data_IF_333643695080
#
_entry.id   IF_333643695080
#
_cell.length_a   1.000
_cell.length_b   1.000
_cell.length_c   1.000
_cell.angle_alpha   90.00
_cell.angle_beta   90.00
_cell.angle_gamma   90.00
#
_symmetry.space_group_name_H-M   'P 1'
#
loop_
_entity.id
_entity.type
_entity.pdbx_description
1 polymer ?
#
# COMPACT_ATOMS: atom_id res chain seq x y z
N UNK A 1 -22.07 69.32 41.98
CA UNK A 1 -22.33 70.49 40.87
C UNK A 1 -22.61 70.65 39.40
N UNK A 2 -23.87 70.80 38.95
CA UNK A 2 -24.21 71.01 37.24
C UNK A 2 -23.87 69.43 36.55
N UNK A 3 -24.20 69.32 35.33
CA UNK A 3 -25.90 69.43 35.02
C UNK A 3 -25.78 69.37 33.23
N UNK A 4 -26.47 68.21 32.95
CA UNK A 4 -27.48 68.20 31.59
C UNK A 4 -26.15 68.36 30.08
N UNK A 5 -26.50 67.37 29.38
CA UNK A 5 -27.41 67.21 28.61
C UNK A 5 -27.69 65.72 27.63
N UNK A 6 -28.71 65.45 27.62
CA UNK A 6 -29.44 64.40 26.69
C UNK A 6 -28.52 65.01 25.64
N UNK A 7 -28.54 63.97 24.20
CA UNK A 7 -29.21 63.74 23.19
C UNK A 7 -29.30 61.95 22.93
N UNK A 8 -30.83 61.88 22.54
CA UNK A 8 -31.48 60.88 22.05
C UNK A 8 -31.55 60.92 20.52
N UNK A 9 -30.76 59.48 20.33
CA UNK A 9 -30.50 59.11 18.73
C UNK A 9 -30.97 57.99 18.74
N UNK A 10 -32.44 58.00 18.44
CA UNK A 10 -32.61 56.65 18.03
C UNK A 10 -32.62 56.27 17.30
N UNK A 11 -31.71 55.41 16.52
CA UNK A 11 -31.96 54.88 15.36
C UNK A 11 -32.50 53.02 14.71
N UNK A 12 -33.73 53.62 14.48
CA UNK A 12 -34.49 52.77 13.79
C UNK A 12 -34.44 52.46 12.23
N UNK A 13 -33.41 51.32 12.23
CA UNK A 13 -33.48 50.85 10.53
C UNK A 13 -32.69 49.56 10.17
N UNK A 14 -33.25 48.33 10.53
CA UNK A 14 -33.92 47.17 9.51
C UNK A 14 -33.45 46.44 9.34
N UNK A 15 -34.16 45.08 9.81
CA UNK A 15 -33.74 43.94 9.36
C UNK A 15 -33.55 43.49 7.55
N UNK A 16 -31.98 43.41 7.39
CA UNK A 16 -32.23 42.60 5.97
C UNK A 16 -31.00 41.32 6.13
N UNK A 17 -31.64 40.36 6.59
CA UNK A 17 -31.09 38.72 6.45
C UNK A 17 -30.50 38.75 5.45
N UNK A 18 -30.05 39.25 4.44
CA UNK A 18 -28.42 38.97 3.58
C UNK A 18 -27.81 37.66 3.78
N UNK A 19 -28.95 36.32 3.35
CA UNK A 19 -27.97 35.08 2.83
C UNK A 19 -27.37 35.35 1.53
N UNK A 20 -26.53 36.18 1.88
CA UNK A 20 -25.22 36.02 0.82
C UNK A 20 -24.36 34.13 0.45
N UNK A 21 -24.50 34.04 -0.34
CA UNK A 21 -23.46 32.51 -1.04
C UNK A 21 -22.64 32.20 -0.11
N UNK A 22 -22.83 31.49 0.65
CA UNK A 22 -21.12 31.10 1.00
C UNK A 22 -19.94 30.39 0.00
N UNK A 23 -19.58 31.74 -0.57
CA UNK A 23 -18.04 30.94 -1.42
C UNK A 23 -17.52 29.94 -0.34
N UNK A 24 -18.05 28.58 -0.15
CA UNK A 24 -17.12 27.80 -0.07
C UNK A 24 -16.15 27.28 -0.77
N UNK A 25 -14.97 27.80 0.02
CA UNK A 25 -13.53 27.70 -0.86
C UNK A 25 -13.51 26.21 -1.07
N UNK A 26 -13.45 25.35 -2.35
CA UNK A 26 -13.17 23.56 -2.77
C UNK A 26 -12.49 23.58 -1.83
N UNK A 27 -12.40 22.94 -0.79
CA UNK A 27 -11.72 21.90 0.00
C UNK A 27 -10.70 21.19 -0.69
N UNK A 28 -9.43 21.39 -1.08
CA UNK A 28 -8.83 20.86 -2.17
C UNK A 28 -8.68 19.66 -0.75
N UNK A 29 -9.51 18.45 -1.58
CA UNK A 29 -9.17 17.04 -1.25
C UNK A 29 -7.96 16.83 -1.56
N UNK A 30 -7.63 15.92 -0.29
CA UNK A 30 -5.93 15.45 -0.53
C UNK A 30 -6.38 14.30 -1.45
N UNK A 31 -5.71 14.30 -2.67
CA UNK A 31 -5.35 13.16 -3.43
C UNK A 31 -5.61 11.56 -3.27
N UNK A 32 -6.14 11.46 -2.09
CA UNK A 32 -6.44 10.29 -1.75
C UNK A 32 -8.12 10.17 -1.12
N UNK A 33 -8.42 10.60 -1.33
CA UNK A 33 -10.10 10.97 -1.04
C UNK A 33 -11.08 10.55 -2.96
N UNK A 34 -10.52 9.70 -2.85
CA UNK A 34 -11.48 9.10 -3.90
C UNK A 34 -12.55 7.88 -3.76
N UNK A 35 -13.58 8.71 -3.09
CA UNK A 35 -14.99 7.24 -2.77
C UNK A 35 -15.01 6.53 -4.13
N UNK A 36 -14.22 5.64 -4.63
CA UNK A 36 -14.98 4.67 -5.69
C UNK A 36 -15.34 3.05 -4.17
N UNK A 37 -16.57 3.10 -4.70
CA UNK A 37 -17.23 1.95 -4.09
C UNK A 37 -16.32 0.42 -4.12
N UNK A 38 -15.18 0.25 -3.63
CA UNK A 38 -14.35 -0.99 -3.79
C UNK A 38 -15.05 -1.72 -2.53
N UNK A 39 -15.17 -2.60 -3.07
CA UNK A 39 -15.70 -4.06 -2.73
C UNK A 39 -14.12 -4.73 -1.64
N UNK A 40 -14.03 -3.46 -0.55
CA UNK A 40 -12.65 -4.58 0.17
C UNK A 40 -12.89 -5.36 1.12
N UNK A 41 -14.00 -5.88 0.84
CA UNK A 41 -14.66 -7.45 1.71
C UNK A 41 -13.74 -8.71 0.32
N UNK A 42 -13.76 -7.96 -0.87
CA UNK A 42 -13.47 -8.96 -1.61
C UNK A 42 -11.70 -9.24 -1.52
N UNK A 43 -11.37 -10.51 -1.81
CA UNK A 43 -10.03 -11.00 -1.85
C UNK A 43 -9.43 -10.70 -3.24
N UNK A 44 -8.41 -10.58 -3.51
CA UNK A 44 -7.21 -10.12 -4.40
C UNK A 44 -6.12 -10.79 -4.42
N UNK A 45 -5.90 -11.64 -5.83
CA UNK A 45 -5.12 -12.80 -6.30
C UNK A 45 -3.72 -11.90 -6.79
N UNK A 46 -3.06 -12.03 -6.10
CA UNK A 46 -1.45 -11.49 -7.00
C UNK A 46 -0.01 -12.42 -7.11
N UNK A 47 0.23 -12.39 -7.89
CA UNK A 47 1.60 -13.37 -8.33
C UNK A 47 2.96 -12.50 -8.93
N UNK A 48 3.71 -13.15 -8.05
CA UNK A 48 4.91 -12.56 -8.60
C UNK A 48 5.98 -13.70 -9.05
N UNK A 49 6.93 -14.00 -10.14
CA UNK A 49 8.01 -14.88 -10.89
C UNK A 49 8.93 -13.84 -10.48
N UNK A 50 9.78 -14.71 -9.54
CA UNK A 50 10.81 -14.37 -9.11
C UNK A 50 12.27 -14.86 -9.59
N UNK A 51 13.19 -14.22 -9.37
CA UNK A 51 14.60 -14.39 -10.57
C UNK A 51 15.75 -14.00 -9.43
N UNK A 52 16.90 -14.55 -9.90
CA UNK A 52 18.03 -13.82 -9.29
C UNK A 52 18.67 -12.36 -10.29
N UNK A 53 17.87 -12.62 -11.53
CA UNK A 53 18.37 -11.08 -12.04
C UNK A 53 17.36 -10.02 -11.49
N UNK A 54 16.79 -10.29 -10.76
CA UNK A 54 15.38 -9.25 -10.32
C UNK A 54 16.30 -8.53 -8.77
N UNK A 55 17.20 -9.06 -8.62
CA UNK A 55 17.68 -8.43 -7.19
C UNK A 55 18.49 -7.51 -7.22
N UNK A 56 18.43 -6.01 -6.23
CA UNK A 56 18.92 -5.02 -6.62
C UNK A 56 20.53 -5.55 -6.36
N UNK A 57 21.93 -5.14 -7.25
CA UNK A 57 23.09 -5.58 -6.87
C UNK A 57 23.34 -6.90 -6.93
N UNK A 58 24.26 -7.56 -6.49
CA UNK A 58 25.14 -8.62 -6.82
C UNK A 58 24.08 -9.75 -6.34
N UNK A 59 23.14 -10.12 -7.74
CA UNK A 59 22.95 -11.71 -7.47
C UNK A 59 23.87 -12.61 -7.43
N UNK A 60 23.93 -12.95 -6.21
CA UNK A 60 24.61 -13.93 -5.95
C UNK A 60 24.23 -15.15 -6.15
N UNK A 61 23.18 -15.86 -6.74
CA UNK A 61 22.02 -16.67 -6.76
C UNK A 61 21.15 -16.49 -8.51
N UNK A 62 22.18 -16.53 -9.45
CA UNK A 62 21.77 -15.92 -9.98
C UNK A 62 20.87 -16.62 -11.18
N UNK A 63 20.81 -18.22 -10.81
CA UNK A 63 19.86 -19.28 -11.66
C UNK A 63 18.71 -19.67 -10.33
N UNK A 64 18.79 -18.56 -9.76
CA UNK A 64 17.45 -19.00 -8.77
C UNK A 64 16.44 -18.36 -9.18
N UNK A 65 15.30 -19.67 -9.11
CA UNK A 65 14.22 -19.01 -9.58
C UNK A 65 12.72 -19.48 -8.71
N UNK A 66 11.79 -18.67 -8.78
CA UNK A 66 10.59 -19.24 -7.98
C UNK A 66 9.20 -18.79 -8.54
N UNK A 67 8.12 -18.94 -7.64
CA UNK A 67 6.84 -18.37 -8.19
C UNK A 67 6.41 -17.81 -6.94
N UNK A 68 5.54 -16.68 -6.88
CA UNK A 68 4.99 -16.65 -5.52
C UNK A 68 3.25 -16.66 -5.30
N UNK A 69 2.49 -17.08 -4.80
CA UNK A 69 1.11 -16.35 -4.84
C UNK A 69 0.72 -16.27 -4.01
N UNK A 70 0.02 -14.83 -4.14
CA UNK A 70 -0.57 -13.91 -2.51
C UNK A 70 -2.59 -14.05 -2.77
N UNK A 71 -3.06 -14.08 -1.71
CA UNK A 71 -4.41 -13.85 -1.48
C UNK A 71 -4.64 -12.51 -0.89
N UNK A 72 -4.86 -11.64 -0.51
CA UNK A 72 -5.07 -10.58 -0.09
C UNK A 72 -6.41 -10.22 0.36
N UNK A 73 -7.12 -10.47 1.75
CA UNK A 73 -8.50 -9.86 1.82
C UNK A 73 -8.06 -7.75 2.55
N UNK A 74 -8.32 -6.97 1.90
CA UNK A 74 -7.86 -6.00 2.38
C UNK A 74 -8.12 -5.29 3.51
N UNK A 75 -9.68 -5.66 3.56
CA UNK A 75 -10.57 -5.39 4.71
C UNK A 75 -9.80 -5.39 6.41
N UNK A 76 -9.32 -6.88 6.06
CA UNK A 76 -9.02 -7.56 7.14
C UNK A 76 -7.47 -7.79 7.33
N UNK A 77 -6.93 -7.03 6.62
CA UNK A 77 -5.53 -7.57 6.37
C UNK A 77 -5.14 -8.91 6.56
N UNK A 78 -5.40 -9.45 6.01
CA UNK A 78 -5.10 -10.95 5.67
C UNK A 78 -4.39 -11.14 4.80
N UNK A 79 -3.39 -12.02 4.47
CA UNK A 79 -2.44 -12.10 3.41
C UNK A 79 -1.79 -13.48 3.92
N UNK A 80 -2.53 -14.68 2.95
CA UNK A 80 -1.77 -15.96 2.68
C UNK A 80 -1.26 -15.80 1.27
N UNK A 81 -0.29 -16.74 1.45
CA UNK A 81 0.89 -16.90 0.36
C UNK A 81 1.10 -18.41 0.20
N UNK A 82 1.05 -18.52 -1.11
CA UNK A 82 1.91 -19.94 -1.17
C UNK A 82 3.25 -19.58 -2.03
N UNK A 83 4.29 -20.06 -1.59
CA UNK A 83 5.30 -19.89 -2.77
C UNK A 83 6.47 -21.30 -3.20
N UNK A 84 6.82 -21.25 -4.37
CA UNK A 84 8.33 -22.54 -4.51
C UNK A 84 9.43 -21.97 -4.88
N UNK A 85 10.86 -22.09 -4.41
CA UNK A 85 11.50 -21.73 -4.83
C UNK A 85 12.72 -22.82 -4.92
N UNK A 86 13.88 -22.40 -6.31
CA UNK A 86 14.17 -23.45 -6.45
C UNK A 86 15.71 -22.82 -6.68
N UNK A 87 16.86 -23.52 -6.70
CA UNK A 87 18.33 -22.81 -6.56
C UNK A 87 18.55 -21.54 -5.98
N UNK A 88 18.15 -21.83 -4.93
CA UNK A 88 17.95 -20.86 -4.22
C UNK A 88 19.38 -21.67 -2.49
N UNK A 89 20.42 -21.10 -2.34
CA UNK A 89 21.10 -21.78 -1.27
C UNK A 89 20.34 -21.60 0.11
N UNK A 90 19.85 -22.10 0.88
CA UNK A 90 19.72 -22.49 2.31
C UNK A 90 18.08 -20.62 1.94
N UNK A 91 16.98 -21.18 1.41
CA UNK A 91 16.12 -19.91 1.37
C UNK A 91 15.65 -19.83 2.92
N UNK A 92 15.73 -18.85 3.36
CA UNK A 92 15.45 -18.45 4.87
C UNK A 92 14.27 -17.57 4.42
N UNK A 93 14.20 -16.47 4.23
CA UNK A 93 13.42 -15.47 4.61
C UNK A 93 12.19 -15.32 3.26
N UNK A 94 11.28 -14.71 3.18
CA UNK A 94 10.50 -14.26 2.35
C UNK A 94 9.60 -13.02 3.09
N UNK A 95 10.12 -11.66 2.25
CA UNK A 95 9.63 -10.70 2.31
C UNK A 95 8.51 -9.45 0.92
N UNK A 96 7.43 -9.11 1.46
CA UNK A 96 7.37 -8.00 0.21
C UNK A 96 7.67 -6.48 0.16
N UNK A 97 8.37 -6.26 -0.15
CA UNK A 97 9.16 -4.75 0.26
C UNK A 97 8.42 -3.28 -1.15
N UNK A 98 8.58 -2.24 -0.58
CA UNK A 98 7.71 -1.30 -1.45
C UNK A 98 9.36 -0.96 -2.21
N UNK A 99 8.84 -1.00 -3.80
CA UNK A 99 9.58 -1.25 -4.74
C UNK A 99 8.91 -0.24 -6.02
N UNK A 100 10.03 0.15 -6.83
CA UNK A 100 9.59 0.96 -7.75
C UNK A 100 8.79 0.25 -9.01
N UNK A 101 7.97 1.36 -9.43
CA UNK A 101 7.30 0.99 -10.73
C UNK A 101 7.28 0.56 -11.69
N UNK A 102 7.71 -0.89 -11.63
CA UNK A 102 8.16 -1.57 -12.35
C UNK A 102 9.08 -1.71 -13.28
N UNK A 103 9.89 -1.57 -11.88
CA UNK A 103 11.26 -2.17 -11.53
C UNK A 103 11.54 -2.92 -10.40
N UNK A 104 11.94 -4.20 -10.54
CA UNK A 104 11.95 -5.27 -9.08
C UNK A 104 13.42 -5.05 -8.36
N UNK A 105 13.97 -3.59 -9.31
CA UNK A 105 15.40 -3.43 -8.58
C UNK A 105 15.26 -1.84 -8.15
N UNK A 106 14.03 -0.99 -8.07
CA UNK A 106 14.11 -0.31 -7.43
C UNK A 106 14.62 0.41 -5.86
N UNK A 107 14.96 0.33 -5.62
CA UNK A 107 14.82 0.79 -3.62
C UNK A 107 14.33 0.79 -2.62
N UNK A 108 14.80 0.16 -2.05
CA UNK A 108 13.51 -0.60 -0.34
C UNK A 108 13.53 0.67 0.12
N UNK A 109 12.20 1.13 -0.05
CA UNK A 109 11.37 1.99 0.82
C UNK A 109 11.07 1.28 2.02
N UNK A 110 11.75 0.57 3.54
CA UNK A 110 11.49 0.51 4.53
C UNK A 110 9.75 -0.19 4.88
N UNK A 111 8.96 -0.89 4.08
CA UNK A 111 7.92 -1.34 4.45
C UNK A 111 8.57 -3.09 3.99
N UNK A 112 8.60 -3.49 5.25
CA UNK A 112 9.31 -4.88 5.37
C UNK A 112 7.97 -5.96 5.88
N UNK A 113 6.69 -6.69 4.86
CA UNK A 113 6.27 -7.52 5.00
C UNK A 113 6.68 -9.17 5.45
N UNK A 114 7.15 -9.69 6.44
CA UNK A 114 7.55 -10.83 6.41
C UNK A 114 6.32 -12.21 5.83
N UNK A 115 6.10 -13.00 5.02
CA UNK A 115 5.17 -13.89 4.62
C UNK A 115 5.71 -15.18 5.54
N UNK A 116 7.00 -15.94 5.55
CA UNK A 116 7.70 -17.05 5.64
C UNK A 116 8.91 -16.91 6.19
N UNK A 117 9.82 -17.80 6.63
CA UNK A 117 10.75 -17.62 7.76
C UNK A 117 11.71 -18.82 7.25
N UNK A 118 11.61 -20.05 6.37
CA UNK A 118 12.45 -21.13 5.79
C UNK A 118 11.55 -21.87 4.85
N UNK A 119 12.46 -22.45 4.20
CA UNK A 119 11.76 -23.42 3.27
C UNK A 119 12.08 -23.12 1.61
N UNK A 120 12.13 -24.67 0.82
CA UNK A 120 11.68 -24.44 -0.81
C UNK A 120 10.49 -23.77 -1.25
N UNK A 121 9.82 -24.45 -0.44
CA UNK A 121 8.22 -24.12 -0.47
C UNK A 121 7.65 -24.02 0.91
N UNK A 122 6.64 -23.00 1.10
CA UNK A 122 5.98 -22.67 2.06
C UNK A 122 4.64 -21.82 1.65
N UNK A 123 3.15 -22.37 2.78
CA UNK A 123 2.46 -21.97 2.87
C UNK A 123 1.86 -21.26 3.66
N UNK A 124 0.84 -20.34 4.01
CA UNK A 124 0.44 -19.61 5.09
C UNK A 124 -0.64 -18.67 5.12
N UNK A 125 -0.80 -18.05 5.93
CA UNK A 125 -1.47 -16.57 6.23
C UNK A 125 -0.63 -15.81 7.18
N UNK A 126 -0.85 -14.72 7.11
CA UNK A 126 -0.16 -13.72 8.17
C UNK A 126 -1.64 -12.33 8.19
N UNK A 127 -1.15 -11.92 8.98
CA UNK A 127 -2.02 -10.72 9.42
C UNK A 127 -1.10 -9.77 9.69
N UNK A 128 -1.91 -8.22 8.67
CA UNK A 128 -0.89 -7.16 8.33
C UNK A 128 -1.68 -5.95 8.71
N UNK A 129 -1.54 -4.83 8.70
CA UNK A 129 -2.13 -3.74 8.71
C UNK A 129 -3.32 -3.88 7.54
N UNK A 130 -4.72 -3.18 7.74
CA UNK A 130 -5.02 -3.48 6.61
C UNK A 130 -5.28 -2.27 5.68
N UNK A 131 -4.03 -0.93 6.29
CA UNK A 131 -3.56 0.12 5.55
C UNK A 131 -2.64 -0.85 4.63
N UNK A 132 -1.90 -1.35 4.71
CA UNK A 132 -0.70 -1.92 4.24
C UNK A 132 -1.09 -3.18 2.83
N UNK A 133 -1.85 -3.63 3.29
CA UNK A 133 -2.91 -4.89 2.71
C UNK A 133 -3.56 -4.14 1.66
N UNK A 134 -4.53 -2.93 1.51
CA UNK A 134 -5.43 -2.09 1.10
C UNK A 134 -3.64 -1.39 -0.32
N UNK A 135 -3.08 -0.89 0.22
CA UNK A 135 -1.65 -0.19 -0.37
C UNK A 135 -1.30 -1.37 -1.82
N UNK A 136 -0.87 -2.69 -1.26
CA UNK A 136 -0.26 -4.04 -1.67
C UNK A 136 -1.47 -4.16 -3.06
N UNK A 137 -2.71 -4.12 -2.62
CA UNK A 137 -3.95 -4.67 -3.35
C UNK A 137 -4.14 -3.67 -4.15
N UNK A 138 -4.22 -2.15 -3.96
CA UNK A 138 -4.29 -1.61 -5.00
C UNK A 138 -3.44 -1.11 -6.18
N UNK A 139 -1.93 -1.72 -5.52
CA UNK A 139 -0.86 -0.93 -6.12
C UNK A 139 0.26 -2.03 -5.98
N UNK A 140 -0.21 -2.91 -6.81
CA UNK A 140 0.51 -3.99 -6.60
C UNK A 140 2.18 -4.24 -7.61
N UNK A 141 2.11 -3.22 -8.94
CA UNK A 141 3.25 -3.10 -9.20
C UNK A 141 4.36 -1.83 -8.45
N UNK A 142 3.77 -1.62 -7.28
CA UNK A 142 5.06 -1.23 -6.40
C UNK A 142 5.36 -1.96 -5.56
N UNK A 143 5.23 -2.83 -5.12
CA UNK A 143 5.31 -4.06 -4.48
C UNK A 143 6.00 -5.40 -5.01
N UNK A 144 7.44 -5.67 -4.33
CA UNK A 144 8.27 -6.48 -4.81
C UNK A 144 8.35 -7.57 -3.56
N UNK A 145 8.81 -8.87 -4.45
CA UNK A 145 8.26 -9.95 -3.41
C UNK A 145 9.71 -10.57 -3.84
N UNK A 146 10.92 -11.00 -2.10
CA UNK A 146 11.94 -11.19 -2.15
C UNK A 146 12.41 -12.77 -1.15
N UNK A 147 12.91 -13.56 -1.57
CA UNK A 147 13.34 -14.51 -1.20
C UNK A 147 14.90 -14.28 -0.73
N UNK A 148 15.68 -14.43 0.51
CA UNK A 148 16.65 -13.67 1.25
C UNK A 148 16.95 -15.79 1.31
N UNK A 149 18.22 -15.86 0.87
CA UNK A 149 19.16 -17.02 1.59
C UNK A 149 20.50 -16.95 1.85
N UNK A 150 21.53 -17.80 2.35
CA UNK A 150 22.73 -17.66 2.84
C UNK A 150 23.68 -17.02 1.76
N UNK A 151 23.65 -17.62 0.56
CA UNK A 151 24.67 -16.61 -0.65
C UNK A 151 23.76 -16.21 -1.44
N UNK A 152 22.51 -15.74 -1.41
CA UNK A 152 21.71 -14.90 -2.19
C UNK A 152 20.49 -14.38 -2.35
N UNK A 153 19.61 -13.72 -3.28
CA UNK A 153 17.95 -13.45 -3.29
C UNK A 153 17.91 -14.24 -4.76
N UNK A 154 16.33 -13.74 -4.67
CA UNK A 154 15.85 -13.86 -6.05
C UNK A 154 14.47 -13.42 -5.46
N UNK A 155 13.87 -12.17 -6.59
CA UNK A 155 13.07 -10.88 -6.51
C UNK A 155 12.23 -11.14 -7.89
N UNK A 156 10.87 -10.48 -7.61
CA UNK A 156 10.25 -10.56 -8.59
C UNK A 156 9.17 -9.18 -8.31
N UNK A 157 8.49 -8.66 -9.44
CA UNK A 157 7.25 -7.70 -8.82
C UNK A 157 6.07 -8.61 -8.44
N UNK A 158 5.17 -8.31 -7.92
CA UNK A 158 3.85 -8.16 -8.09
C UNK A 158 2.96 -7.48 -9.13
N UNK A 159 2.03 -8.69 -9.32
CA UNK A 159 0.72 -7.90 -10.64
C UNK A 159 -0.16 -8.90 -10.27
N UNK A 160 -1.23 -8.47 -10.43
CA UNK A 160 -2.44 -9.28 -10.90
C UNK A 160 -2.16 -10.29 -11.40
N UNK A 161 -2.74 -11.58 -10.65
CA UNK A 161 -2.64 -12.81 -11.26
C UNK A 161 -4.19 -12.75 -12.50
N UNK A 162 -3.43 -12.66 -14.13
CA UNK A 162 -4.54 -12.61 -14.76
C UNK A 162 -4.91 -14.46 -14.88
N UNK A 163 -6.33 -14.30 -15.03
CA UNK A 163 -6.69 -15.75 -15.16
C UNK A 163 -6.00 -16.73 -15.71
N UNK A 164 -5.92 -18.00 -15.59
CA UNK A 164 -5.34 -18.85 -16.30
C UNK A 164 -6.64 -19.94 -16.67
#
# INVERSE_FOLDING_TARGET
MFSVRRVLLTFAVGTALGAGPAIAAPAMAHPWDDDHDHDWGRQVHLSASLSGRGVVGEARDRNGAGEVDLKIRPSTGEVCYDFWVRRVEDPMRIFVYVGGRNDPNDRDDDVEVGLANYGSHAEGCRKISPRVARAIANWPSRYNVQVDGDNGAIRGQLRYERWR
#
